data_IF_686535771816
#
_entry.id   IF_686535771816
#
_cell.length_a   1.000
_cell.length_b   1.000
_cell.length_c   1.000
_cell.angle_alpha   90.00
_cell.angle_beta   90.00
_cell.angle_gamma   90.00
#
_symmetry.space_group_name_H-M   'P 1'
#
loop_
_entity.id
_entity.type
_entity.pdbx_description
1 polymer ?
#
# COMPACT_ATOMS: atom_id res chain seq x y z
N UNK A 1 -4.72 -19.55 -53.63
CA UNK A 1 -6.18 -19.24 -52.97
C UNK A 1 -5.92 -18.20 -52.24
N UNK A 2 -5.79 -17.29 -52.66
CA UNK A 2 -6.34 -15.57 -51.34
C UNK A 2 -6.93 -15.50 -50.47
N UNK A 3 -6.91 -15.53 -49.32
CA UNK A 3 -8.38 -15.39 -48.41
C UNK A 3 -8.39 -13.99 -47.56
N UNK A 4 -8.79 -12.98 -48.33
CA UNK A 4 -9.04 -11.75 -47.79
C UNK A 4 -9.90 -11.47 -46.18
N UNK A 5 -9.47 -11.38 -44.89
CA UNK A 5 -10.30 -10.99 -43.72
C UNK A 5 -11.28 -9.65 -43.90
N UNK A 6 -12.03 -9.94 -43.73
CA UNK A 6 -13.40 -8.95 -43.96
C UNK A 6 -13.38 -8.15 -42.55
N UNK A 7 -13.03 -6.87 -42.67
CA UNK A 7 -12.94 -5.68 -41.93
C UNK A 7 -14.87 -5.44 -41.26
N UNK A 8 -15.68 -5.69 -40.00
CA UNK A 8 -16.70 -5.28 -39.88
C UNK A 8 -17.12 -4.59 -38.94
N UNK A 9 -17.39 -3.75 -38.94
CA UNK A 9 -18.25 -2.89 -38.16
C UNK A 9 -18.43 -2.25 -37.01
N UNK A 10 -17.59 -0.91 -36.63
CA UNK A 10 -18.18 0.28 -35.68
C UNK A 10 -19.44 0.45 -35.52
N UNK A 11 -19.97 0.06 -34.56
CA UNK A 11 -21.17 0.21 -33.63
C UNK A 11 -20.82 1.72 -33.04
N UNK A 12 -21.93 3.11 -33.97
CA UNK A 12 -22.36 4.36 -33.01
C UNK A 12 -23.06 3.96 -32.14
N UNK A 13 -22.68 4.61 -30.76
CA UNK A 13 -23.43 4.82 -29.89
C UNK A 13 -23.34 6.33 -29.34
N UNK A 14 -23.65 7.46 -29.07
CA UNK A 14 -25.18 7.74 -29.19
C UNK A 14 -24.74 9.36 -28.40
N UNK A 15 -25.17 10.56 -29.07
CA UNK A 15 -24.77 11.75 -28.51
C UNK A 15 -25.98 12.24 -27.33
N UNK A 16 -25.21 12.22 -25.79
CA UNK A 16 -25.88 12.90 -25.22
C UNK A 16 -25.71 14.80 -25.21
N UNK A 17 -27.03 15.83 -25.28
CA UNK A 17 -26.49 16.99 -25.43
C UNK A 17 -26.08 17.45 -23.87
N UNK A 18 -25.25 18.50 -23.92
CA UNK A 18 -24.98 19.53 -23.03
C UNK A 18 -26.75 20.14 -21.71
N UNK A 19 -25.97 20.33 -20.71
CA UNK A 19 -27.05 21.42 -19.80
C UNK A 19 -26.11 22.23 -19.56
N UNK A 20 -25.94 23.42 -20.02
CA UNK A 20 -25.36 24.64 -19.91
C UNK A 20 -26.43 25.59 -18.88
N UNK A 21 -26.14 25.75 -17.41
CA UNK A 21 -27.05 26.26 -16.56
C UNK A 21 -25.88 27.76 -16.35
N UNK A 22 -25.91 28.44 -17.02
CA UNK A 22 -25.04 29.96 -16.57
C UNK A 22 -26.47 30.76 -15.58
N UNK A 23 -25.80 31.68 -14.93
CA UNK A 23 -26.23 32.87 -14.51
C UNK A 23 -26.87 32.90 -12.84
N UNK A 24 -26.89 33.79 -11.97
CA UNK A 24 -26.03 34.82 -11.43
C UNK A 24 -26.42 35.27 -10.35
N UNK A 25 -25.57 36.50 -10.12
CA UNK A 25 -25.77 37.70 -8.49
C UNK A 25 -25.15 36.86 -7.49
N UNK A 26 -24.63 37.73 -6.55
CA UNK A 26 -24.97 39.21 -6.20
C UNK A 26 -25.43 39.75 -5.82
N UNK A 27 -24.92 39.34 -4.18
CA UNK A 27 -25.60 39.90 -3.11
C UNK A 27 -24.73 41.02 -1.85
N UNK A 28 -24.78 42.03 -2.22
CA UNK A 28 -23.70 42.64 -1.36
C UNK A 28 -25.20 43.36 -0.37
N UNK A 29 -24.85 43.67 0.25
CA UNK A 29 -25.72 44.01 1.33
C UNK A 29 -25.19 44.45 2.67
N UNK A 30 -24.32 45.56 3.06
CA UNK A 30 -24.03 46.73 3.69
C UNK A 30 -24.95 47.03 4.91
N UNK A 31 -25.48 46.73 6.28
CA UNK A 31 -26.43 47.59 6.73
C UNK A 31 -25.86 47.66 8.46
N UNK A 32 -25.40 48.74 8.84
CA UNK A 32 -25.23 49.72 10.15
C UNK A 32 -26.45 49.68 10.75
N UNK A 33 -26.01 49.84 12.08
CA UNK A 33 -26.93 50.27 13.20
C UNK A 33 -28.10 49.77 13.77
N UNK A 34 -27.63 49.86 15.39
CA UNK A 34 -28.21 50.29 16.36
C UNK A 34 -28.47 49.97 17.39
N UNK A 35 -27.79 50.21 18.40
CA UNK A 35 -27.41 50.25 19.55
C UNK A 35 -28.79 51.03 20.35
N UNK A 36 -29.76 49.67 20.88
CA UNK A 36 -30.87 50.05 21.72
C UNK A 36 -30.64 49.12 22.48
N UNK A 37 -31.03 50.29 23.87
CA UNK A 37 -30.72 49.63 24.99
C UNK A 37 -32.34 49.87 25.42
N UNK A 38 -33.24 49.04 25.34
CA UNK A 38 -33.98 48.79 25.57
C UNK A 38 -34.50 47.35 26.98
N UNK A 39 -34.21 47.92 28.44
CA UNK A 39 -35.20 47.63 29.29
C UNK A 39 -36.33 46.71 29.45
N UNK A 40 -36.09 45.97 30.92
CA UNK A 40 -36.36 45.16 31.28
C UNK A 40 -37.73 44.43 31.31
N UNK A 41 -38.59 43.53 30.26
CA UNK A 41 -39.06 42.76 29.87
C UNK A 41 -38.90 41.81 31.06
N UNK A 42 -39.51 41.19 32.17
CA UNK A 42 -39.66 40.33 32.95
C UNK A 42 -39.43 39.06 31.75
N UNK A 43 -38.34 37.94 32.60
CA UNK A 43 -38.19 36.97 31.60
C UNK A 43 -39.65 36.19 31.92
N UNK A 44 -40.57 35.98 30.64
CA UNK A 44 -41.41 35.14 30.35
C UNK A 44 -40.59 33.80 30.13
N UNK A 45 -39.85 32.98 31.58
CA UNK A 45 -39.68 31.81 31.55
C UNK A 45 -40.79 30.85 31.36
N UNK A 46 -41.55 31.08 30.21
CA UNK A 46 -42.28 29.88 29.60
C UNK A 46 -41.39 28.86 29.36
N UNK A 47 -41.74 28.07 30.53
CA UNK A 47 -41.24 26.64 30.58
C UNK A 47 -42.24 26.02 29.73
N UNK A 48 -42.11 25.89 28.41
CA UNK A 48 -42.61 25.64 27.42
C UNK A 48 -41.62 24.44 27.36
N UNK A 49 -42.48 23.46 27.72
CA UNK A 49 -41.95 22.05 27.56
C UNK A 49 -40.80 21.67 26.11
N UNK A 50 -39.55 21.90 26.96
CA UNK A 50 -38.82 21.72 25.99
C UNK A 50 -38.18 20.77 25.17
N UNK A 51 -38.61 19.98 23.87
CA UNK A 51 -39.01 19.18 23.88
C UNK A 51 -38.08 18.04 24.38
N UNK A 52 -38.17 16.92 24.94
CA UNK A 52 -37.39 16.30 26.42
C UNK A 52 -36.26 15.80 25.33
N UNK A 53 -36.18 15.48 24.04
CA UNK A 53 -35.08 15.06 23.34
C UNK A 53 -34.38 15.93 22.93
N UNK A 54 -34.30 17.35 23.21
CA UNK A 54 -33.79 18.98 23.04
C UNK A 54 -32.41 18.61 24.02
N UNK A 55 -32.99 17.96 25.03
CA UNK A 55 -32.14 17.72 26.53
C UNK A 55 -30.25 17.70 26.29
N UNK A 56 -29.76 18.84 25.84
CA UNK A 56 -27.94 18.71 26.12
C UNK A 56 -27.49 17.16 26.74
N UNK A 57 -27.66 16.86 27.86
CA UNK A 57 -27.68 16.00 28.76
C UNK A 57 -27.96 14.80 28.43
N UNK A 58 -29.19 14.38 27.62
CA UNK A 58 -29.41 13.33 27.02
C UNK A 58 -28.41 13.05 26.01
N UNK A 59 -28.36 13.52 24.79
CA UNK A 59 -27.23 13.90 23.92
C UNK A 59 -26.01 13.39 24.28
N UNK A 60 -25.31 14.16 25.36
CA UNK A 60 -24.20 13.98 25.96
C UNK A 60 -24.02 12.11 26.57
N UNK A 61 -24.98 11.84 26.94
CA UNK A 61 -24.81 10.70 27.80
C UNK A 61 -25.10 9.39 26.33
N UNK A 62 -26.01 9.51 25.27
CA UNK A 62 -25.86 8.95 24.11
C UNK A 62 -24.74 8.70 23.77
N UNK A 63 -24.23 9.61 23.13
CA UNK A 63 -22.81 9.86 22.62
C UNK A 63 -21.54 8.87 23.20
N UNK A 64 -21.69 9.33 24.57
CA UNK A 64 -20.57 8.45 25.39
C UNK A 64 -20.70 7.34 25.17
N UNK A 65 -22.13 6.99 25.40
CA UNK A 65 -22.77 5.43 25.60
C UNK A 65 -22.22 4.37 24.20
N UNK A 66 -22.28 5.41 23.26
CA UNK A 66 -22.20 4.75 21.59
C UNK A 66 -20.85 5.05 21.20
N UNK A 67 -20.02 6.04 21.73
CA UNK A 67 -18.61 5.87 21.70
C UNK A 67 -17.88 4.82 22.30
N UNK A 68 -18.28 4.20 23.31
CA UNK A 68 -17.94 3.00 23.83
C UNK A 68 -18.04 1.46 23.01
N UNK A 69 -18.70 1.73 22.23
CA UNK A 69 -19.05 0.58 21.70
C UNK A 69 -18.88 0.49 20.07
N UNK A 70 -18.44 1.35 19.43
CA UNK A 70 -18.97 1.76 17.67
C UNK A 70 -17.28 2.73 17.48
N UNK A 71 -16.79 2.28 16.12
CA UNK A 71 -15.51 2.96 15.96
C UNK A 71 -15.75 4.98 15.94
N UNK A 72 -15.09 5.60 16.18
CA UNK A 72 -15.04 7.08 16.30
C UNK A 72 -15.73 7.39 15.16
N UNK A 73 -15.51 7.16 14.23
CA UNK A 73 -15.97 7.70 12.56
C UNK A 73 -17.96 7.82 12.54
N UNK A 74 -18.26 6.65 13.37
CA UNK A 74 -19.69 5.99 12.82
C UNK A 74 -20.40 7.11 14.27
N UNK A 75 -19.78 7.02 15.41
CA UNK A 75 -20.56 7.87 16.57
C UNK A 75 -21.73 8.46 16.56
N UNK A 76 -21.30 9.70 15.41
CA UNK A 76 -22.70 10.67 15.13
C UNK A 76 -23.69 10.47 14.32
N UNK A 77 -23.21 9.19 13.35
CA UNK A 77 -24.50 8.70 12.49
C UNK A 77 -25.15 7.68 13.16
N UNK A 78 -24.71 7.04 14.29
CA UNK A 78 -25.75 6.49 15.31
C UNK A 78 -26.46 6.80 16.10
N UNK A 79 -25.77 7.89 16.19
CA UNK A 79 -26.35 8.92 17.59
C UNK A 79 -27.56 9.22 16.71
N UNK A 80 -27.45 10.01 15.92
CA UNK A 80 -28.40 10.59 14.77
C UNK A 80 -29.46 9.82 14.35
N UNK A 81 -29.22 8.57 14.19
CA UNK A 81 -29.90 7.23 13.78
C UNK A 81 -30.85 7.50 14.55
N UNK A 82 -30.46 7.13 15.99
CA UNK A 82 -31.44 6.87 17.43
C UNK A 82 -32.38 8.06 17.70
N UNK A 83 -31.98 9.51 17.68
CA UNK A 83 -32.69 10.86 17.66
C UNK A 83 -33.75 10.72 16.60
N UNK A 84 -33.22 10.33 15.49
CA UNK A 84 -34.22 10.38 14.12
C UNK A 84 -35.36 9.30 14.50
N UNK A 85 -34.87 8.45 15.03
CA UNK A 85 -36.18 7.02 15.35
C UNK A 85 -37.37 7.56 16.67
N UNK A 86 -36.49 7.82 17.73
CA UNK A 86 -36.86 8.39 18.74
C UNK A 86 -37.77 9.53 18.42
N UNK A 87 -37.75 10.62 17.20
CA UNK A 87 -38.80 11.44 17.12
C UNK A 87 -39.94 10.88 15.97
N UNK A 88 -39.54 9.69 15.71
CA UNK A 88 -40.45 9.58 14.77
C UNK A 88 -41.61 8.36 15.20
N UNK A 89 -41.08 8.26 16.98
CA UNK A 89 -41.69 7.24 17.20
C UNK A 89 -43.49 8.28 17.59
N UNK A 90 -44.67 7.60 17.70
CA UNK A 90 -46.02 8.14 17.78
C UNK A 90 -46.12 7.84 19.28
N UNK A 91 -45.39 6.47 20.40
CA UNK A 91 -45.64 6.34 21.39
C UNK A 91 -44.23 6.60 22.60
N UNK A 92 -43.51 7.51 22.34
CA UNK A 92 -42.62 7.89 23.19
C UNK A 92 -43.28 8.41 24.16
N UNK A 93 -42.63 7.79 25.31
CA UNK A 93 -42.79 8.16 26.71
C UNK A 93 -42.53 9.65 27.01
N UNK A 94 -43.05 10.70 27.79
CA UNK A 94 -43.10 11.39 28.54
C UNK A 94 -42.23 11.93 29.62
N UNK A 95 -42.42 11.13 30.07
CA UNK A 95 -41.67 10.98 31.14
C UNK A 95 -39.74 11.31 31.16
N UNK A 96 -38.99 12.18 31.16
CA UNK A 96 -37.85 12.42 31.21
C UNK A 96 -37.27 10.94 31.42
N UNK A 97 -36.97 10.65 32.82
CA UNK A 97 -36.69 9.50 33.02
C UNK A 97 -36.80 8.02 32.16
N UNK A 98 -38.33 7.89 32.41
CA UNK A 98 -38.48 6.71 30.65
C UNK A 98 -38.20 7.24 29.88
N UNK A 99 -37.96 8.21 28.98
CA UNK A 99 -37.51 8.46 27.75
C UNK A 99 -36.00 8.50 27.69
N UNK A 100 -35.39 8.63 28.62
CA UNK A 100 -33.74 8.41 28.62
C UNK A 100 -34.01 6.84 28.99
N UNK A 101 -34.16 6.31 29.06
CA UNK A 101 -34.22 4.85 29.58
C UNK A 101 -34.84 3.91 28.07
N UNK A 102 -35.65 4.51 27.55
CA UNK A 102 -36.57 3.98 26.24
C UNK A 102 -35.52 4.54 25.34
N UNK A 103 -34.82 5.43 24.80
CA UNK A 103 -33.43 6.08 23.74
C UNK A 103 -32.53 5.50 24.28
N UNK A 104 -32.15 5.26 25.12
CA UNK A 104 -30.96 3.82 25.24
C UNK A 104 -31.46 2.55 24.94
N UNK A 105 -32.48 2.01 24.72
CA UNK A 105 -32.87 0.87 23.94
C UNK A 105 -32.99 0.63 22.83
N UNK A 106 -33.28 2.02 22.20
CA UNK A 106 -33.27 2.27 21.00
C UNK A 106 -31.77 2.24 20.29
N UNK A 107 -30.76 3.00 21.08
CA UNK A 107 -29.33 3.04 20.76
C UNK A 107 -28.70 1.62 20.90
N UNK A 108 -29.14 0.58 21.99
CA UNK A 108 -28.07 -0.74 21.88
C UNK A 108 -29.09 -1.56 20.75
N UNK A 109 -30.30 -1.60 20.52
CA UNK A 109 -30.28 -2.12 19.07
C UNK A 109 -29.79 -1.65 18.16
N UNK A 110 -29.51 0.01 17.67
CA UNK A 110 -28.79 -0.07 16.61
C UNK A 110 -27.16 -0.05 17.11
N UNK A 111 -26.68 0.24 17.86
CA UNK A 111 -25.46 -0.63 17.88
C UNK A 111 -25.27 -2.08 17.79
N UNK A 112 -25.82 -3.10 17.79
CA UNK A 112 -25.95 -4.29 17.29
C UNK A 112 -26.62 -4.16 15.65
N UNK A 113 -26.70 -3.67 15.37
CA UNK A 113 -27.08 -3.13 14.06
C UNK A 113 -25.88 -2.92 12.85
N UNK A 114 -25.55 -2.30 13.68
CA UNK A 114 -24.05 -1.83 12.80
C UNK A 114 -22.77 -2.61 12.96
N UNK A 115 -22.97 -3.38 14.40
CA UNK A 115 -21.71 -4.13 13.79
C UNK A 115 -22.27 -5.84 12.96
N UNK A 116 -23.71 -5.77 13.03
CA UNK A 116 -23.57 -6.74 11.88
C UNK A 116 -23.80 -6.31 10.13
N UNK A 117 -23.83 -5.19 10.15
CA UNK A 117 -23.58 -4.47 8.84
C UNK A 117 -22.35 -4.55 8.59
N UNK A 118 -20.82 -3.84 9.67
CA UNK A 118 -19.99 -3.93 9.88
C UNK A 118 -18.87 -5.11 9.27
N UNK A 119 -19.78 -6.50 9.61
CA UNK A 119 -19.38 -7.99 9.68
C UNK A 119 -19.74 -8.14 8.56
N UNK A 120 -20.63 -8.04 7.64
CA UNK A 120 -20.91 -8.23 6.15
C UNK A 120 -20.63 -7.31 5.45
N UNK A 121 -20.46 -6.06 5.89
CA UNK A 121 -19.72 -4.30 4.98
C UNK A 121 -18.43 -4.72 5.14
N UNK A 122 -17.74 -5.48 5.94
CA UNK A 122 -16.54 -5.66 5.71
C UNK A 122 -15.98 -6.02 4.49
N UNK A 123 -16.23 -4.37 3.92
CA UNK A 123 -15.76 -4.35 2.42
C UNK A 123 -14.19 -5.26 2.60
N UNK A 124 -14.39 -6.22 1.51
CA UNK A 124 -13.78 -6.97 1.18
C UNK A 124 -12.89 -6.47 0.16
N UNK A 125 -12.00 -5.18 0.57
CA UNK A 125 -11.53 -4.33 -0.82
C UNK A 125 -10.40 -4.85 -1.07
N UNK A 126 -11.61 -4.88 -2.49
CA UNK A 126 -11.56 -5.87 -3.54
C UNK A 126 -10.51 -5.94 -4.14
N UNK A 127 -9.35 -7.33 -3.71
CA UNK A 127 -8.11 -7.53 -3.42
C UNK A 127 -7.29 -6.49 -4.22
N UNK A 128 -6.95 -5.82 -3.60
CA UNK A 128 -6.37 -4.55 -4.15
C UNK A 128 -5.62 -5.62 -5.25
N UNK A 129 -6.27 -4.94 -6.78
CA UNK A 129 -5.45 -5.79 -7.63
C UNK A 129 -3.84 -5.34 -8.04
N UNK A 130 -3.24 -5.78 -7.82
CA UNK A 130 -1.72 -4.84 -7.49
C UNK A 130 -1.12 -4.81 -8.97
N UNK A 131 -1.32 -3.53 -8.97
CA UNK A 131 -0.88 -3.09 -10.81
C UNK A 131 0.13 -3.81 -11.38
N UNK A 132 -0.03 -4.19 -12.25
CA UNK A 132 0.94 -4.84 -13.19
C UNK A 132 2.21 -4.27 -12.48
N UNK A 133 3.31 -5.04 -12.08
CA UNK A 133 4.71 -4.15 -11.96
C UNK A 133 5.35 -3.33 -12.90
N UNK A 134 5.45 -2.19 -12.72
CA UNK A 134 5.86 -1.47 -13.97
C UNK A 134 7.01 -1.98 -14.72
N UNK A 135 7.24 -1.66 -15.74
CA UNK A 135 7.92 -2.37 -17.20
C UNK A 135 9.64 -2.21 -16.49
N UNK A 136 10.02 -1.48 -15.53
CA UNK A 136 11.41 -1.28 -15.02
C UNK A 136 11.41 -2.88 -13.93
N UNK A 137 10.48 -2.68 -13.23
CA UNK A 137 10.47 -4.04 -12.08
C UNK A 137 10.39 -5.18 -12.64
N UNK A 138 9.61 -5.30 -13.76
CA UNK A 138 9.06 -6.78 -14.61
C UNK A 138 11.23 -6.81 -14.82
N UNK A 139 11.67 -5.64 -16.09
CA UNK A 139 13.01 -6.25 -16.33
C UNK A 139 13.95 -6.43 -15.30
N UNK A 140 13.90 -5.47 -14.04
CA UNK A 140 14.70 -6.45 -12.95
C UNK A 140 14.34 -7.32 -12.09
N UNK A 141 13.46 -8.03 -12.22
CA UNK A 141 13.06 -8.93 -11.98
C UNK A 141 13.10 -10.46 -12.68
N UNK A 142 13.12 -9.74 -14.36
CA UNK A 142 13.99 -11.07 -15.57
C UNK A 142 15.28 -11.08 -15.11
N UNK A 143 15.78 -9.92 -15.23
CA UNK A 143 17.31 -10.18 -14.90
C UNK A 143 18.43 -10.53 -13.82
N UNK A 144 17.29 -10.47 -12.68
CA UNK A 144 17.72 -11.42 -12.02
C UNK A 144 17.49 -12.95 -11.75
N UNK A 145 16.32 -13.22 -12.50
CA UNK A 145 16.29 -14.53 -13.00
C UNK A 145 16.90 -15.36 -13.56
N UNK A 146 17.21 -14.94 -14.59
CA UNK A 146 18.79 -15.16 -15.83
C UNK A 146 19.65 -15.23 -14.83
N UNK A 147 20.31 -14.08 -14.15
CA UNK A 147 21.25 -14.41 -12.80
C UNK A 147 21.44 -16.11 -12.22
N UNK A 148 20.51 -16.04 -11.64
CA UNK A 148 20.02 -17.39 -11.00
C UNK A 148 19.91 -18.56 -11.64
N UNK A 149 19.71 -18.39 -13.09
CA UNK A 149 19.66 -19.76 -14.00
C UNK A 149 20.89 -20.25 -14.40
N UNK A 150 22.02 -18.67 -14.63
CA UNK A 150 23.13 -18.73 -15.13
C UNK A 150 24.13 -19.54 -15.12
N UNK A 151 23.96 -20.12 -13.57
CA UNK A 151 24.89 -21.39 -12.93
C UNK A 151 24.62 -22.21 -13.80
N UNK A 152 24.12 -23.14 -14.78
CA UNK A 152 23.91 -24.22 -15.19
C UNK A 152 22.76 -23.85 -16.58
N UNK A 153 23.25 -24.49 -17.64
CA UNK A 153 22.59 -24.64 -18.49
C UNK A 153 21.39 -25.36 -19.10
N UNK A 154 20.71 -25.99 -17.79
CA UNK A 154 19.84 -26.60 -17.82
C UNK A 154 18.98 -25.33 -17.48
N UNK A 155 19.38 -24.85 -16.36
CA UNK A 155 18.90 -23.56 -15.66
C UNK A 155 18.40 -22.80 -16.64
N UNK A 156 19.26 -22.01 -17.79
CA UNK A 156 18.79 -21.08 -18.64
C UNK A 156 17.76 -21.74 -19.68
N UNK A 157 17.84 -22.82 -19.96
CA UNK A 157 16.50 -23.51 -20.87
C UNK A 157 15.36 -23.87 -20.15
N UNK A 158 15.11 -24.10 -18.85
CA UNK A 158 13.74 -23.93 -17.75
C UNK A 158 13.58 -22.57 -17.68
N UNK A 159 14.52 -21.62 -17.63
CA UNK A 159 14.09 -20.72 -17.19
C UNK A 159 13.36 -19.89 -18.83
N UNK A 160 13.95 -20.18 -19.97
CA UNK A 160 12.76 -20.08 -21.67
C UNK A 160 12.14 -21.00 -21.27
N UNK A 161 11.57 -21.78 -20.97
CA UNK A 161 10.16 -22.62 -20.91
C UNK A 161 9.29 -22.00 -20.32
N UNK A 162 9.69 -21.41 -18.96
CA UNK A 162 8.77 -20.06 -17.78
C UNK A 162 8.32 -19.41 -18.60
N UNK A 163 9.48 -18.60 -19.21
CA UNK A 163 8.76 -17.50 -20.12
C UNK A 163 7.89 -17.63 -21.06
N UNK A 164 7.93 -18.24 -22.07
CA UNK A 164 7.09 -19.34 -22.93
C UNK A 164 5.76 -19.27 -22.66
N UNK A 165 5.99 -20.23 -21.23
CA UNK A 165 4.37 -20.65 -20.27
C UNK A 165 4.11 -19.15 -19.85
N UNK A 166 4.21 -18.06 -19.70
CA UNK A 166 3.87 -16.75 -18.90
C UNK A 166 3.97 -16.12 -19.91
N UNK A 167 3.81 -16.38 -21.43
CA UNK A 167 3.01 -15.55 -22.64
C UNK A 167 1.84 -16.59 -22.79
N UNK A 168 1.64 -17.28 -22.41
CA UNK A 168 0.91 -18.17 -22.35
C UNK A 168 0.72 -19.09 -23.35
N UNK A 169 1.27 -19.66 -23.77
CA UNK A 169 2.08 -20.86 -24.37
C UNK A 169 2.33 -22.16 -23.43
N UNK A 170 1.45 -23.31 -23.97
CA UNK A 170 1.14 -24.71 -23.30
C UNK A 170 2.44 -25.78 -23.05
N UNK A 171 2.75 -26.28 -22.23
CA UNK A 171 4.21 -26.44 -21.76
C UNK A 171 4.61 -28.03 -22.80
N UNK A 172 2.96 -28.28 -23.42
CA UNK A 172 3.08 -29.54 -23.94
C UNK A 172 3.72 -29.59 -25.46
N UNK A 173 3.24 -28.15 -25.87
CA UNK A 173 3.80 -27.46 -27.27
C UNK A 173 5.57 -27.41 -27.28
N UNK A 174 5.61 -26.46 -26.16
CA UNK A 174 7.31 -26.51 -25.48
C UNK A 174 8.25 -28.00 -25.47
N UNK A 175 7.16 -28.84 -25.15
CA UNK A 175 7.92 -30.15 -24.97
C UNK A 175 8.36 -30.94 -26.53
N UNK A 176 7.38 -30.46 -27.38
CA UNK A 176 7.17 -31.51 -28.49
C UNK A 176 8.48 -30.69 -29.56
N UNK A 177 8.18 -29.63 -29.67
CA UNK A 177 9.74 -28.47 -30.28
C UNK A 177 10.80 -28.91 -29.69
N UNK A 178 10.86 -28.94 -28.08
CA UNK A 178 12.47 -29.40 -27.94
C UNK A 178 12.91 -30.85 -27.67
N UNK A 179 11.83 -31.72 -28.53
CA UNK A 179 11.86 -33.03 -28.12
C UNK A 179 12.40 -33.62 -26.68
N UNK A 180 12.09 -32.95 -25.71
CA UNK A 180 11.67 -33.70 -24.34
C UNK A 180 10.33 -33.84 -23.89
N UNK A 181 10.47 -35.43 -22.96
CA UNK A 181 9.32 -35.05 -22.54
C UNK A 181 7.87 -35.08 -21.95
N UNK A 182 6.90 -34.39 -21.68
CA UNK A 182 6.38 -33.30 -21.39
C UNK A 182 6.41 -33.22 -19.74
N UNK A 183 6.17 -34.84 -19.39
CA UNK A 183 6.57 -35.04 -17.64
C UNK A 183 7.62 -34.17 -17.13
N UNK A 184 9.23 -34.15 -18.18
CA UNK A 184 10.46 -33.76 -17.43
C UNK A 184 10.79 -32.77 -17.48
N UNK A 185 9.52 -31.84 -18.62
CA UNK A 185 9.64 -29.96 -18.54
C UNK A 185 8.38 -29.74 -17.54
N UNK A 186 7.67 -30.46 -17.28
CA UNK A 186 6.61 -30.13 -15.61
C UNK A 186 7.66 -30.28 -14.61
N UNK A 187 8.08 -30.80 -14.47
CA UNK A 187 8.87 -31.33 -13.38
C UNK A 187 9.91 -30.49 -13.08
N UNK A 188 11.02 -29.97 -13.71
CA UNK A 188 11.95 -29.26 -14.10
C UNK A 188 11.75 -27.73 -13.73
N UNK A 189 10.42 -26.93 -14.41
CA UNK A 189 9.42 -25.79 -13.94
C UNK A 189 8.89 -25.90 -13.06
N UNK A 190 8.30 -26.55 -12.35
CA UNK A 190 8.29 -26.49 -11.10
C UNK A 190 9.35 -26.98 -10.21
N UNK A 191 10.55 -27.62 -10.04
CA UNK A 191 11.31 -27.13 -9.07
C UNK A 191 12.20 -26.41 -9.46
N UNK A 192 12.00 -25.58 -10.58
CA UNK A 192 12.84 -24.51 -10.79
C UNK A 192 12.39 -23.25 -10.04
N UNK A 193 10.77 -23.19 -10.53
CA UNK A 193 9.40 -21.69 -9.28
C UNK A 193 9.85 -22.10 -7.71
N UNK A 194 10.00 -23.65 -7.28
CA UNK A 194 10.12 -23.81 -5.86
C UNK A 194 11.36 -23.45 -5.67
N UNK A 195 12.62 -23.51 -6.25
CA UNK A 195 13.91 -23.27 -5.52
C UNK A 195 13.98 -21.69 -5.76
N UNK A 196 13.45 -20.81 -7.15
CA UNK A 196 13.42 -19.24 -7.03
C UNK A 196 12.36 -18.81 -5.75
N UNK A 197 11.51 -19.00 -5.63
CA UNK A 197 10.77 -18.68 -4.27
C UNK A 197 11.43 -18.50 -3.06
N UNK A 198 11.87 -19.79 -3.14
CA UNK A 198 12.98 -20.31 -1.84
C UNK A 198 14.22 -19.22 -1.71
N UNK A 199 14.38 -18.81 -2.56
CA UNK A 199 15.89 -17.62 -2.63
C UNK A 199 15.26 -16.43 -2.35
N UNK A 200 14.41 -16.44 -3.38
CA UNK A 200 13.80 -14.88 -3.10
C UNK A 200 13.24 -14.45 -1.61
N UNK A 201 12.63 -15.20 -1.09
CA UNK A 201 11.97 -15.07 0.62
C UNK A 201 13.07 -15.50 1.37
N UNK A 202 14.18 -15.76 1.04
CA UNK A 202 15.63 -15.27 1.84
C UNK A 202 16.47 -14.68 1.68
N UNK A 203 15.99 -13.70 0.23
CA UNK A 203 16.84 -12.39 0.15
C UNK A 203 15.55 -11.06 0.92
N UNK A 204 14.98 -11.52 0.97
CA UNK A 204 13.19 -10.38 1.38
C UNK A 204 13.47 -10.54 2.80
N UNK A 205 13.54 -11.73 3.55
CA UNK A 205 14.09 -11.57 4.90
C UNK A 205 15.11 -11.38 5.00
N UNK A 206 16.38 -11.17 4.35
CA UNK A 206 17.73 -10.24 4.50
C UNK A 206 17.18 -8.80 4.85
N UNK A 207 16.71 -8.74 3.61
CA UNK A 207 16.95 -6.92 3.93
C UNK A 207 15.71 -6.55 4.84
N UNK A 208 14.99 -7.22 4.90
CA UNK A 208 13.82 -6.97 6.50
C UNK A 208 14.56 -7.05 7.92
N UNK A 209 15.54 -8.08 8.25
CA UNK A 209 16.33 -8.32 8.81
C UNK A 209 17.40 -6.87 9.11
N UNK A 210 17.81 -6.67 7.89
CA UNK A 210 18.65 -5.17 8.10
C UNK A 210 17.61 -3.87 7.97
N UNK A 211 16.66 -3.62 7.70
CA UNK A 211 15.99 -2.45 7.88
C UNK A 211 15.10 -2.90 9.87
N UNK A 212 15.15 -3.74 10.13
CA UNK A 212 14.93 -3.72 11.57
C UNK A 212 16.22 -3.58 12.36
N UNK A 213 17.34 -4.40 12.30
CA UNK A 213 18.90 -3.41 12.51
C UNK A 213 19.06 -2.06 12.11
N UNK A 214 18.58 -1.62 11.03
CA UNK A 214 18.87 0.13 10.88
C UNK A 214 17.63 0.86 11.64
N UNK A 215 16.56 0.48 11.62
CA UNK A 215 15.73 1.33 12.84
C UNK A 215 16.24 1.04 14.19
N UNK A 216 16.78 0.20 15.41
CA UNK A 216 17.20 -0.01 16.17
C UNK A 216 18.31 0.69 16.10
N UNK A 217 18.71 1.26 15.33
CA UNK A 217 20.67 1.72 15.30
C UNK A 217 19.82 3.30 15.66
N UNK A 218 18.69 3.46 14.61
CA UNK A 218 18.68 5.01 14.33
C UNK A 218 17.88 5.35 15.39
N UNK A 219 17.13 4.20 16.71
CA UNK A 219 16.33 4.62 17.79
C UNK A 219 17.35 5.18 18.86
N UNK A 220 18.59 4.00 19.05
CA UNK A 220 19.61 4.09 19.78
C UNK A 220 19.96 5.48 19.51
N UNK A 221 20.65 6.18 18.28
CA UNK A 221 20.92 7.21 18.06
C UNK A 221 20.32 8.48 18.83
N UNK A 222 18.65 8.40 18.72
CA UNK A 222 17.84 9.37 18.93
C UNK A 222 17.71 9.33 20.45
N UNK A 223 17.81 8.37 21.37
CA UNK A 223 17.93 8.51 22.78
C UNK A 223 18.86 9.07 23.47
N UNK A 224 19.98 9.41 22.39
CA UNK A 224 21.01 10.19 22.54
C UNK A 224 21.47 12.11 22.47
N UNK A 225 19.69 12.28 21.85
CA UNK A 225 19.44 13.69 21.94
C UNK A 225 19.79 13.87 23.91
N UNK A 226 20.73 14.67 24.21
CA UNK A 226 20.80 14.95 25.75
C UNK A 226 19.35 15.83 26.11
N UNK A 227 18.02 15.16 26.67
CA UNK A 227 17.18 16.10 27.12
C UNK A 227 18.29 17.33 27.76
N UNK A 228 17.66 18.66 26.52
CA UNK A 228 18.55 20.08 27.16
C UNK A 228 17.92 20.38 28.07
N UNK A 229 18.37 20.43 29.43
CA UNK A 229 17.68 20.09 30.66
C UNK A 229 16.90 21.53 30.56
N UNK A 230 15.29 21.75 30.67
CA UNK A 230 14.83 22.69 30.27
C UNK A 230 15.54 23.84 30.87
N UNK A 231 15.75 24.65 29.93
CA UNK A 231 16.14 26.31 31.04
C UNK A 231 15.07 26.74 31.63
N UNK A 232 15.81 26.41 33.19
CA UNK A 232 14.78 26.53 34.34
C UNK A 232 13.78 28.36 33.61
N UNK A 233 12.58 28.04 33.37
CA UNK A 233 12.18 29.30 33.06
C UNK A 233 12.50 30.19 34.45
N UNK A 234 12.89 31.56 33.80
CA UNK A 234 13.26 32.04 35.58
C UNK A 234 11.96 32.37 35.81
N UNK A 235 11.95 32.12 37.18
CA UNK A 235 10.42 32.46 37.97
C UNK A 235 9.72 33.46 37.69
N UNK A 236 9.06 33.45 36.63
CA UNK A 236 7.64 34.45 36.53
C UNK A 236 6.86 34.72 37.41
N UNK A 237 7.05 36.00 38.39
CA UNK A 237 5.91 36.10 39.12
C UNK A 237 4.63 35.64 38.65
N UNK A 238 3.42 35.42 39.28
CA UNK A 238 2.18 35.11 38.91
C UNK A 238 1.55 36.30 38.42
N UNK A 239 1.66 36.66 37.00
CA UNK A 239 0.94 37.36 36.46
C UNK A 239 -0.74 37.65 36.21
N UNK A 240 -1.16 38.64 36.09
CA UNK A 240 -2.77 38.60 36.57
C UNK A 240 -3.32 37.92 35.30
N UNK A 241 -4.72 37.32 34.51
CA UNK A 241 -4.54 36.54 33.61
C UNK A 241 -4.84 36.95 32.60
N UNK A 242 -3.92 36.88 31.29
CA UNK A 242 -4.16 37.18 30.14
C UNK A 242 -4.45 36.75 29.55
N UNK A 243 -5.80 37.07 28.95
CA UNK A 243 -6.33 36.93 27.58
C UNK A 243 -5.71 35.99 26.92
N UNK A 244 -6.26 34.84 26.57
CA UNK A 244 -5.77 33.93 25.71
C UNK A 244 -5.28 34.46 24.21
N UNK A 245 -3.75 34.50 23.68
CA UNK A 245 -3.39 35.04 22.90
C UNK A 245 -3.81 33.90 22.00
N UNK A 246 -4.22 34.35 20.89
CA UNK A 246 -4.62 33.72 19.43
C UNK A 246 -3.04 33.31 19.08
N UNK A 247 -2.62 31.90 19.12
CA UNK A 247 -1.52 31.34 18.41
C UNK A 247 -1.27 31.93 17.08
N UNK A 248 -0.11 33.03 16.81
CA UNK A 248 -0.09 33.80 15.75
C UNK A 248 0.61 32.61 15.02
N UNK A 249 -0.25 32.25 14.06
CA UNK A 249 0.01 31.23 13.09
C UNK A 249 1.56 31.76 12.37
N UNK A 250 2.56 31.19 11.95
CA UNK A 250 3.75 31.70 11.59
C UNK A 250 3.58 32.49 10.61
N UNK A 251 3.20 34.02 10.17
CA UNK A 251 3.32 34.56 8.97
C UNK A 251 4.27 34.03 7.94
N UNK A 252 3.59 33.68 6.83
CA UNK A 252 4.15 33.19 5.37
C UNK A 252 5.45 34.15 5.79
N UNK A 253 6.63 33.55 4.70
CA UNK A 253 8.07 34.16 4.55
C UNK A 253 7.42 35.28 3.57
N UNK A 254 7.93 36.46 3.46
CA UNK A 254 7.32 37.24 2.40
C UNK A 254 8.07 36.82 1.26
N UNK A 255 7.27 37.25 -0.31
CA UNK A 255 7.70 36.07 -1.78
C UNK A 255 9.47 36.47 -1.69
N UNK A 256 9.90 37.33 -1.64
CA UNK A 256 11.37 37.22 -1.59
C UNK A 256 12.19 36.78 -0.70
N UNK A 257 11.55 36.21 0.99
CA UNK A 257 12.81 35.66 1.51
C UNK A 257 12.08 34.36 1.04
N UNK A 258 11.33 33.84 0.42
CA UNK A 258 11.13 32.39 0.35
C UNK A 258 12.12 32.60 -1.14
N UNK A 259 12.17 33.36 -1.97
CA UNK A 259 12.85 33.52 -3.57
C UNK A 259 14.45 33.13 -3.04
N UNK A 260 15.11 34.02 -2.26
CA UNK A 260 15.84 33.75 -1.66
C UNK A 260 16.42 32.56 -0.67
N UNK A 261 15.23 31.56 -0.02
CA UNK A 261 15.31 30.26 -0.05
C UNK A 261 15.40 29.20 -0.81
N UNK A 262 15.04 29.46 -1.86
CA UNK A 262 14.55 28.60 -2.89
C UNK A 262 16.08 28.64 -3.77
N UNK A 263 16.97 29.97 -4.33
CA UNK A 263 17.90 29.99 -4.94
C UNK A 263 19.30 29.43 -4.11
N UNK A 264 19.23 29.29 -2.77
CA UNK A 264 20.33 28.95 -1.82
C UNK A 264 20.21 27.10 -1.62
N UNK A 265 19.18 26.62 -1.87
CA UNK A 265 18.44 25.25 -2.13
C UNK A 265 18.87 24.73 -3.48
N UNK A 266 18.94 25.69 -4.06
CA UNK A 266 18.75 25.45 -5.61
C UNK A 266 20.04 25.74 -5.72
N UNK A 267 21.04 25.83 -5.60
CA UNK A 267 22.52 26.43 -5.70
C UNK A 267 23.42 25.38 -5.55
N UNK A 268 22.67 24.60 -3.95
CA UNK A 268 22.96 23.56 -3.34
C UNK A 268 23.02 22.09 -4.51
N UNK A 269 22.08 21.84 -4.50
CA UNK A 269 21.33 21.01 -5.78
C UNK A 269 22.37 21.21 -7.08
N UNK A 270 23.21 22.17 -7.42
CA UNK A 270 23.82 22.37 -8.19
C UNK A 270 24.99 21.99 -7.91
N UNK A 271 25.72 22.54 -6.79
CA UNK A 271 26.82 22.06 -6.51
C UNK A 271 26.99 20.36 -5.79
N UNK A 272 25.92 19.43 -6.08
CA UNK A 272 25.72 18.21 -5.86
C UNK A 272 25.30 17.62 -7.47
N UNK A 273 25.81 18.31 -8.53
CA UNK A 273 25.16 17.70 -9.64
C UNK A 273 24.23 17.12 -10.16
N UNK A 274 22.82 17.49 -9.22
CA UNK A 274 21.49 17.20 -9.80
C UNK A 274 20.92 18.47 -10.13
N UNK A 275 21.41 18.50 -11.65
CA UNK A 275 20.91 19.33 -13.10
C UNK A 275 19.84 19.81 -12.87
N UNK A 276 18.84 19.04 -12.94
CA UNK A 276 17.20 18.95 -13.46
C UNK A 276 16.64 19.59 -12.09
N UNK A 277 17.64 19.69 -10.77
CA UNK A 277 16.54 20.04 -9.30
C UNK A 277 17.13 21.27 -9.64
N UNK A 278 18.60 21.79 -9.41
CA UNK A 278 18.96 23.04 -9.82
C UNK A 278 18.01 24.00 -10.72
N UNK A 279 18.20 23.40 -11.60
CA UNK A 279 17.32 24.56 -13.06
C UNK A 279 15.88 24.80 -12.84
N UNK A 280 15.53 23.88 -11.74
CA UNK A 280 14.10 23.91 -12.31
C UNK A 280 13.33 24.84 -10.29
N UNK A 281 14.43 24.51 -9.22
CA UNK A 281 14.15 25.11 -8.21
C UNK A 281 14.66 26.96 -8.27
N UNK A 282 16.05 27.33 -9.51
CA UNK A 282 16.08 28.42 -9.73
C UNK A 282 15.23 29.40 -10.90
N UNK A 283 14.17 28.67 -11.36
CA UNK A 283 12.77 28.72 -12.27
C UNK A 283 12.07 29.24 -11.26
N UNK A 284 11.46 28.58 -10.41
CA UNK A 284 11.12 28.81 -9.03
C UNK A 284 11.20 30.30 -8.73
N UNK A 285 12.12 30.38 -8.43
CA UNK A 285 12.62 31.65 -7.23
C UNK A 285 12.98 32.42 -8.58
N UNK A 286 13.47 32.10 -9.83
CA UNK A 286 13.20 33.13 -10.55
C UNK A 286 11.65 34.23 -11.06
N UNK A 287 10.73 32.97 -11.08
CA UNK A 287 9.72 33.60 -11.08
C UNK A 287 9.14 34.67 -9.63
N UNK A 288 9.68 34.18 -8.26
CA UNK A 288 8.86 34.82 -6.93
C UNK A 288 9.81 36.52 -7.21
N UNK A 289 11.16 36.91 -7.95
CA UNK A 289 12.07 37.48 -7.76
C UNK A 289 12.80 37.30 -8.86
N UNK A 290 12.77 37.89 -9.95
CA UNK A 290 13.13 37.98 -11.36
C UNK A 290 14.96 38.64 -11.30
N UNK A 291 14.58 40.02 -10.05
CA UNK A 291 15.91 41.00 -9.86
C UNK A 291 17.00 40.09 -9.25
N UNK A 292 16.14 39.15 -8.40
CA UNK A 292 17.79 38.27 -7.65
C UNK A 292 18.15 37.04 -8.85
N UNK A 293 17.55 36.53 -9.34
CA UNK A 293 17.98 35.87 -11.11
C UNK A 293 19.26 36.82 -11.89
N UNK A 294 19.00 37.57 -11.95
CA UNK A 294 20.49 38.22 -12.85
C UNK A 294 21.55 38.26 -11.48
N UNK A 295 21.87 37.18 -10.47
CA UNK A 295 23.14 37.60 -9.79
C UNK A 295 24.18 37.00 -10.28
N UNK A 296 25.80 36.87 -10.11
CA UNK A 296 26.10 36.52 -11.07
C UNK A 296 26.71 34.66 -10.46
N UNK A 297 26.19 34.19 -9.67
CA UNK A 297 26.03 33.28 -9.44
C UNK A 297 25.17 32.41 -9.71
N UNK A 298 23.51 32.56 -9.73
CA UNK A 298 22.89 32.07 -10.24
C UNK A 298 23.25 31.87 -12.13
N UNK A 299 24.11 33.24 -12.52
CA UNK A 299 24.05 32.97 -14.18
C UNK A 299 25.05 31.78 -14.53
N UNK A 300 26.40 31.83 -13.39
CA UNK A 300 27.37 30.74 -13.69
C UNK A 300 26.64 29.18 -13.61
N UNK A 301 25.61 29.13 -12.52
CA UNK A 301 25.09 27.74 -12.05
C UNK A 301 23.82 27.44 -13.07
N UNK A 302 23.05 28.13 -13.74
CA UNK A 302 22.34 27.87 -14.85
C UNK A 302 23.29 27.69 -16.10
N UNK A 303 24.68 27.97 -16.53
CA UNK A 303 25.33 28.21 -17.12
C UNK A 303 25.59 26.53 -16.99
N UNK A 304 26.75 26.02 -15.99
CA UNK A 304 26.64 24.90 -15.83
C UNK A 304 25.74 23.44 -15.65
N UNK A 305 24.81 24.26 -14.99
CA UNK A 305 23.77 23.27 -15.81
C UNK A 305 23.37 22.76 -16.77
N UNK A 306 23.41 23.75 -17.95
CA UNK A 306 22.90 23.58 -19.19
C UNK A 306 24.40 22.62 -20.16
N UNK A 307 25.53 22.94 -19.85
CA UNK A 307 26.36 22.29 -20.41
C UNK A 307 26.52 20.81 -19.79
N UNK A 308 26.33 20.76 -18.44
CA UNK A 308 26.19 19.06 -17.93
C UNK A 308 25.10 18.56 -18.93
N UNK A 309 24.03 19.02 -19.02
CA UNK A 309 22.64 18.53 -19.52
C UNK A 309 23.15 18.11 -20.87
N UNK A 310 23.62 18.85 -21.63
CA UNK A 310 24.10 18.73 -23.37
C UNK A 310 25.09 17.87 -23.30
N UNK A 311 26.21 17.14 -22.45
CA UNK A 311 26.68 16.37 -22.20
C UNK A 311 26.56 15.33 -22.03
N UNK A 312 25.21 14.97 -20.87
CA UNK A 312 24.46 13.85 -20.77
C UNK A 312 24.08 13.49 -22.00
N UNK A 313 23.20 14.51 -23.05
CA UNK A 313 22.00 14.32 -23.97
C UNK A 313 23.12 13.49 -25.04
N UNK A 314 24.56 13.80 -25.02
CA UNK A 314 25.69 13.78 -26.44
C UNK A 314 26.40 12.33 -25.73
N UNK A 315 26.34 11.85 -24.29
CA UNK A 315 26.45 10.39 -23.68
C UNK A 315 25.22 9.46 -24.19
N UNK A 316 24.30 9.94 -23.98
CA UNK A 316 23.15 9.09 -24.17
C UNK A 316 22.97 8.63 -25.36
N UNK A 317 23.49 9.69 -26.28
CA UNK A 317 23.11 9.18 -28.36
C UNK A 317 24.68 8.26 -28.63
N UNK A 318 25.49 8.56 -27.96
CA UNK A 318 26.62 7.25 -28.13
C UNK A 318 26.36 5.83 -27.74
N UNK A 319 25.39 5.77 -26.54
CA UNK A 319 25.11 4.33 -26.00
C UNK A 319 23.94 3.77 -26.59
N UNK A 320 22.95 4.66 -27.58
CA UNK A 320 21.98 4.41 -28.38
C UNK A 320 22.61 3.64 -29.77
N UNK A 321 23.48 5.12 -30.16
CA UNK A 321 24.39 4.01 -31.47
C UNK A 321 25.21 3.15 -31.56
N UNK A 322 25.28 2.85 -30.13
CA UNK A 322 26.35 1.61 -30.00
C UNK A 322 25.51 0.17 -29.24
N UNK A 323 24.13 0.78 -29.04
CA UNK A 323 23.43 -0.72 -29.22
C UNK A 323 22.89 -1.04 -30.56
N UNK A 324 22.88 0.01 -31.34
CA UNK A 324 22.09 -0.43 -32.62
C UNK A 324 23.59 -0.88 -33.73
N UNK A 325 24.83 -0.70 -33.59
CA UNK A 325 25.63 -1.08 -34.20
C UNK A 325 26.35 -2.92 -33.75
N UNK A 326 25.60 -2.96 -32.67
CA UNK A 326 25.52 -4.85 -31.84
C UNK A 326 24.71 -5.02 -32.42
N UNK A 327 23.08 -4.65 -32.43
CA UNK A 327 22.52 -5.38 -33.23
C UNK A 327 22.18 -5.79 -34.57
N UNK A 328 23.22 -4.70 -35.58
CA UNK A 328 23.49 -4.67 -36.69
C UNK A 328 24.59 -5.86 -36.78
N UNK A 329 25.83 -6.24 -36.17
CA UNK A 329 26.88 -7.34 -36.18
C UNK A 329 26.54 -8.44 -36.03
N UNK A 330 24.93 -8.61 -35.30
CA UNK A 330 24.91 -10.06 -34.98
C UNK A 330 24.02 -10.72 -35.68
N UNK A 331 23.52 -9.80 -36.96
CA UNK A 331 22.68 -10.76 -37.95
C UNK A 331 23.47 -11.14 -39.49
N UNK A 332 24.97 -10.90 -39.65
CA UNK A 332 25.48 -10.73 -40.89
C UNK A 332 26.36 -12.21 -40.68
N UNK A 333 26.68 -12.91 -39.37
CA UNK A 333 27.84 -14.25 -39.39
C UNK A 333 27.16 -15.37 -39.75
N UNK A 334 26.67 -15.46 -41.42
CA UNK A 334 26.63 -17.43 -41.31
C UNK A 334 25.80 -17.96 -41.11
N UNK A 335 24.61 -17.94 -41.53
CA UNK A 335 23.63 -19.40 -41.22
C UNK A 335 24.77 -20.50 -41.97
N UNK A 336 24.84 -21.32 -40.94
CA UNK A 336 25.51 -22.37 -41.77
C UNK A 336 25.00 -23.12 -42.91
N UNK A 337 25.02 -23.58 -44.15
CA UNK A 337 24.49 -24.10 -44.85
C UNK A 337 24.21 -25.51 -44.70
N UNK A 338 22.62 -25.75 -44.97
CA UNK A 338 22.34 -27.50 -44.48
C UNK A 338 23.31 -28.19 -45.38
N UNK A 339 23.87 -29.33 -44.69
CA UNK A 339 24.64 -30.58 -45.19
C UNK A 339 23.12 -31.54 -45.70
N UNK A 340 23.50 -31.93 -46.84
CA UNK A 340 22.25 -32.74 -47.10
C UNK A 340 22.49 -33.68 -46.32
N UNK A 341 21.00 -34.40 -45.71
CA UNK A 341 20.66 -35.35 -44.90
C UNK A 341 20.95 -37.13 -45.93
N UNK A 342 21.96 -37.70 -45.39
CA UNK A 342 21.79 -39.19 -46.44
C UNK A 342 20.80 -40.01 -45.78
N UNK A 343 20.31 -40.41 -46.77
CA UNK A 343 18.84 -41.55 -46.97
C UNK A 343 18.95 -42.29 -45.44
N UNK A 344 18.11 -42.53 -44.33
CA UNK A 344 17.48 -43.04 -43.64
C UNK A 344 17.50 -44.34 -44.19
N UNK A 345 18.26 -45.57 -43.92
CA UNK A 345 17.59 -46.77 -44.05
C UNK A 345 16.80 -47.10 -43.22
N UNK A 346 16.17 -48.03 -43.96
CA UNK A 346 14.30 -48.70 -43.28
C UNK A 346 14.54 -49.32 -42.15
N UNK A 347 13.92 -49.20 -40.92
CA UNK A 347 13.82 -50.17 -39.67
C UNK A 347 13.31 -51.51 -39.62
N UNK A 348 14.25 -52.18 -38.88
CA UNK A 348 14.03 -54.17 -39.38
C UNK A 348 12.71 -53.72 -38.06
N UNK A 349 11.64 -54.44 -38.81
CA UNK A 349 10.28 -54.95 -38.76
C UNK A 349 10.61 -55.67 -37.61
N UNK A 350 9.71 -55.06 -36.09
CA UNK A 350 10.05 -55.96 -35.19
C UNK A 350 8.52 -57.26 -35.24
N UNK A 351 8.71 -58.23 -34.52
CA UNK A 351 7.64 -59.33 -34.44
C UNK A 351 6.60 -58.78 -33.69
N UNK A 352 5.41 -59.39 -33.82
CA UNK A 352 4.19 -59.34 -32.99
C UNK A 352 3.97 -59.96 -31.62
N UNK A 353 4.06 -58.84 -30.39
CA UNK A 353 3.99 -59.09 -29.18
C UNK A 353 2.49 -60.67 -29.45
N UNK A 354 2.78 -61.99 -28.29
CA UNK A 354 1.30 -62.39 -28.13
C UNK A 354 0.14 -62.08 -27.19
N UNK A 355 -0.93 -62.30 -27.61
CA UNK A 355 -1.78 -61.72 -27.29
C UNK A 355 -2.38 -62.14 -25.63
N UNK A 356 -2.85 -60.96 -24.65
CA UNK A 356 -2.99 -61.57 -23.28
C UNK A 356 -4.73 -62.09 -23.11
N UNK A 357 -4.40 -63.16 -22.61
CA UNK A 357 -6.05 -64.06 -22.42
C UNK A 357 -6.83 -62.99 -21.37
N UNK A 358 -8.73 -62.81 -21.92
CA UNK A 358 -9.24 -62.37 -21.28
C UNK A 358 -9.30 -63.03 -19.73
N UNK A 359 -9.18 -62.07 -18.91
CA UNK A 359 -10.05 -62.40 -17.38
C UNK A 359 -11.30 -61.37 -17.66
N UNK A 360 -12.25 -62.33 -16.51
CA UNK A 360 -13.00 -62.14 -16.25
C UNK A 360 -13.75 -60.77 -15.47
N UNK A 361 -14.47 -59.87 -15.73
CA UNK A 361 -15.31 -58.78 -15.38
C UNK A 361 -15.58 -58.98 -13.85
N UNK A 362 -14.82 -58.09 -12.99
CA UNK A 362 -14.52 -57.71 -11.71
C UNK A 362 -15.76 -56.15 -11.42
N UNK A 363 -16.81 -56.63 -11.04
CA UNK A 363 -17.42 -55.34 -10.79
C UNK A 363 -16.65 -54.45 -9.45
N UNK A 364 -16.20 -53.52 -10.60
CA UNK A 364 -15.90 -51.81 -9.50
C UNK A 364 -17.13 -50.95 -8.92
N UNK A 365 -16.90 -50.66 -7.61
CA UNK A 365 -18.05 -50.35 -7.13
C UNK A 365 -18.34 -48.99 -7.59
N UNK A 366 -19.63 -48.10 -8.33
CA UNK A 366 -19.96 -46.82 -8.60
C UNK A 366 -19.17 -46.12 -7.44
N UNK A 367 -18.76 -44.88 -8.05
CA UNK A 367 -18.02 -44.02 -7.89
C UNK A 367 -19.11 -42.84 -7.73
N UNK A 368 -19.48 -42.97 -6.40
CA UNK A 368 -19.92 -41.83 -5.53
C UNK A 368 -19.14 -40.43 -5.43
N UNK A 369 -19.40 -39.40 -6.40
CA UNK A 369 -19.46 -37.90 -6.05
C UNK A 369 -19.56 -37.45 -4.29
N UNK A 370 -18.52 -37.75 -3.62
CA UNK A 370 -18.14 -36.99 -2.61
C UNK A 370 -18.87 -35.79 -2.59
N UNK A 371 -19.38 -35.13 -1.90
CA UNK A 371 -19.95 -33.89 -1.59
C UNK A 371 -19.16 -33.31 -0.41
N UNK A 372 -18.90 -31.92 -0.86
CA UNK A 372 -18.18 -30.71 -0.25
C UNK A 372 -17.91 -30.81 0.92
N UNK A 373 -18.86 -31.38 2.06
CA UNK A 373 -18.77 -31.52 3.56
C UNK A 373 -17.74 -32.51 3.97
N UNK A 374 -17.38 -33.40 2.95
CA UNK A 374 -16.20 -34.78 3.21
C UNK A 374 -14.86 -34.31 3.69
N UNK A 375 -14.52 -33.52 2.99
CA UNK A 375 -12.90 -32.88 2.37
C UNK A 375 -12.61 -31.90 3.52
N UNK A 376 -14.09 -31.29 4.50
CA UNK A 376 -13.19 -30.75 5.45
C UNK A 376 -13.40 -31.14 7.08
N UNK A 377 -13.66 -32.18 7.28
CA UNK A 377 -13.51 -32.86 8.31
C UNK A 377 -12.16 -33.64 8.07
N UNK A 378 -11.89 -34.10 7.10
CA UNK A 378 -10.42 -34.79 6.99
C UNK A 378 -9.44 -33.31 6.85
N UNK A 379 -9.51 -32.40 6.43
CA UNK A 379 -8.57 -31.09 6.91
C UNK A 379 -8.63 -30.83 8.51
N UNK A 380 -9.87 -30.83 9.25
CA UNK A 380 -9.93 -30.69 10.59
C UNK A 380 -9.29 -31.60 11.02
N UNK A 381 -9.07 -33.59 11.00
CA UNK A 381 -7.90 -34.15 11.74
C UNK A 381 -7.21 -33.67 11.91
N UNK A 382 -6.66 -33.46 10.05
CA UNK A 382 -4.97 -33.21 9.85
C UNK A 382 -4.67 -32.23 11.01
N UNK A 383 -5.34 -30.81 11.25
CA UNK A 383 -5.02 -29.76 11.62
C UNK A 383 -4.82 -30.01 13.29
N UNK A 384 -5.87 -30.62 13.76
CA UNK A 384 -5.66 -31.21 15.12
C UNK A 384 -4.48 -32.22 15.80
N UNK A 385 -3.85 -33.11 14.68
CA UNK A 385 -3.17 -34.21 14.93
C UNK A 385 -1.81 -32.68 15.26
N UNK A 386 -2.01 -32.18 13.66
CA UNK A 386 -0.25 -31.23 14.05
C UNK A 386 -0.50 -30.31 14.83
N UNK A 387 -1.47 -29.52 15.89
CA UNK A 387 -1.61 -28.84 16.60
C UNK A 387 -1.15 -30.32 17.84
N UNK A 388 -1.58 -30.82 18.28
CA UNK A 388 -0.90 -32.06 19.09
C UNK A 388 0.21 -32.39 19.44
N UNK A 389 0.83 -32.39 17.80
CA UNK A 389 2.72 -32.73 17.38
C UNK A 389 3.29 -31.25 18.50
N UNK A 390 2.75 -29.99 17.77
CA UNK A 390 2.96 -28.90 18.50
C UNK A 390 3.55 -29.15 19.83
N UNK A 391 2.25 -29.09 20.35
CA UNK A 391 2.42 -29.38 21.83
C UNK A 391 3.09 -30.14 22.52
N UNK A 392 3.49 -31.61 21.81
CA UNK A 392 3.89 -32.35 22.58
C UNK A 392 5.80 -32.34 22.16
N UNK A 393 5.95 -31.02 21.63
CA UNK A 393 7.60 -30.48 20.96
C UNK A 393 8.00 -29.29 21.96
N UNK A 394 6.45 -28.39 22.25
CA UNK A 394 6.82 -27.40 23.40
C UNK A 394 6.96 -27.86 24.71
N UNK A 395 6.38 -28.84 25.59
CA UNK A 395 6.17 -29.93 26.47
C UNK A 395 7.62 -29.92 27.08
N UNK A 396 8.50 -30.62 26.23
CA UNK A 396 10.16 -31.06 26.29
C UNK A 396 11.11 -30.20 26.38
N UNK A 397 10.96 -28.86 26.89
CA UNK A 397 11.91 -27.83 26.46
C UNK A 397 11.66 -27.41 28.09
N UNK A 398 12.97 -27.80 28.67
CA UNK A 398 12.89 -27.72 30.54
C UNK A 398 13.72 -26.16 30.29
N UNK A 399 12.26 -25.37 31.34
CA UNK A 399 12.37 -24.17 32.04
C UNK A 399 13.87 -23.55 32.62
N UNK A 400 14.57 -23.16 31.78
CA UNK A 400 15.64 -22.10 32.47
C UNK A 400 15.50 -21.37 33.41
N UNK A 401 16.21 -21.87 34.23
CA UNK A 401 15.30 -21.30 36.06
C UNK A 401 16.49 -19.96 36.11
N UNK A 402 15.64 -18.93 36.36
CA UNK A 402 16.01 -18.10 36.75
C UNK A 402 17.08 -17.45 37.42
N UNK A 403 17.82 -16.84 36.56
CA UNK A 403 19.41 -16.39 36.90
C UNK A 403 19.10 -15.46 38.02
N UNK A 404 19.53 -15.62 39.18
CA UNK A 404 19.39 -14.94 40.79
C UNK A 404 20.31 -13.74 40.18
N UNK A 405 19.63 -12.36 40.13
CA UNK A 405 20.99 -11.24 39.77
C UNK A 405 21.27 -10.97 41.50
N UNK A 406 22.52 -10.88 41.52
CA UNK A 406 23.36 -10.78 42.61
C UNK A 406 23.45 -9.42 42.84
N UNK A 407 23.20 -8.61 44.16
CA UNK A 407 23.19 -7.04 44.59
C UNK A 407 24.49 -6.04 43.66
N UNK A 408 23.37 -5.18 43.55
CA UNK A 408 23.59 -3.81 43.49
C UNK A 408 24.24 -2.99 44.89
N UNK A 409 25.35 -2.60 45.01
CA UNK A 409 25.74 -2.25 46.42
C UNK A 409 25.66 -0.74 46.26
N UNK A 410 25.03 -0.77 47.77
CA UNK A 410 24.43 0.78 47.22
C UNK A 410 26.08 1.72 47.77
N UNK A 411 25.32 2.66 47.29
CA UNK A 411 27.33 3.71 47.06
C UNK A 411 26.10 4.84 48.32
N UNK A 412 27.04 5.16 49.43
CA UNK A 412 27.14 6.41 49.75
C UNK A 412 27.38 7.87 49.49
N UNK A 413 26.34 8.77 50.29
CA UNK A 413 26.21 10.05 49.91
C UNK A 413 27.23 10.50 51.03
N UNK A 414 28.00 11.33 50.31
CA UNK A 414 28.78 11.90 51.33
C UNK A 414 27.80 12.79 52.23
N UNK A 415 28.13 13.61 53.27
CA UNK A 415 27.57 14.53 53.84
C UNK A 415 28.61 15.40 54.10
N UNK A 416 27.78 16.95 53.50
CA UNK A 416 28.55 18.01 54.32
C UNK A 416 29.64 19.03 53.79
N UNK A 417 29.25 19.89 53.51
CA UNK A 417 30.71 21.15 53.53
C UNK A 417 29.22 22.48 53.74
N UNK A 418 29.36 22.82 55.02
CA UNK A 418 29.03 24.01 55.52
C UNK A 418 29.83 25.35 55.03
#
# INVERSE_FOLDING_TARGET
MAVEPSVGGRKKLGMAPDASGASSASGASSASGASGASDGSPERQGGGDAEPLANPALRRALQEFVRRRVAATDVDDVVQTVLCEALAAEGRPQDPEELRRWVMGIARHKVVDQHRRGMREQVVEAPEVAAPPSAIEARALASWAERQAEATREGKQTLAWMAREGEGEKLETIAAEERVPPARVRQRVSRMRKWMRERWMAELAAVAALAVVAILIARALRDEVPEVAPLQDPTIAPEPPRTPELLELPVAPEPRDRARLLRAAALEACGREAWDECVAGLDEAAALDPVGDGAPEVAEARARAEEARKKTLEDGKTLDRTLDQKLDQTTEKSAPQPKPRAPIAPSPKLAPSPKPEAKAPVVGPSSRSATPQARDEDLLKKKKVEEEARRKKDAGKPLKKPVRSSGKQAVPIPEGVD
#
